data_IF_884514032264
#
_entry.id   IF_884514032264
#
_cell.length_a   1.000
_cell.length_b   1.000
_cell.length_c   1.000
_cell.angle_alpha   90.00
_cell.angle_beta   90.00
_cell.angle_gamma   90.00
#
_symmetry.space_group_name_H-M   'P 1'
#
loop_
_entity.id
_entity.type
_entity.pdbx_description
1 polymer ?
#
# COMPACT_ATOMS: atom_id res chain seq x y z
N UNK A 1 33.42 57.33 -18.22
CA UNK A 1 34.78 56.82 -16.54
C UNK A 1 34.37 55.50 -17.01
N UNK A 2 36.10 55.48 -17.10
CA UNK A 2 36.02 53.58 -16.97
C UNK A 2 36.75 53.16 -15.36
N UNK A 3 35.69 52.08 -15.29
CA UNK A 3 35.68 50.93 -14.31
C UNK A 3 37.27 50.32 -13.84
N UNK A 4 38.18 50.72 -12.89
CA UNK A 4 39.26 50.40 -12.47
C UNK A 4 38.61 49.33 -11.15
N UNK A 5 38.99 48.10 -11.37
CA UNK A 5 38.64 47.16 -10.73
C UNK A 5 39.64 46.85 -9.35
N UNK A 6 40.83 47.70 -8.80
CA UNK A 6 41.70 48.09 -8.20
C UNK A 6 41.93 48.51 -6.97
N UNK A 7 40.46 49.70 -7.20
CA UNK A 7 40.49 50.40 -6.31
C UNK A 7 39.62 49.86 -5.01
N UNK A 8 39.98 49.83 -3.50
CA UNK A 8 39.37 49.80 -2.77
C UNK A 8 38.06 50.69 -2.18
N UNK A 9 37.08 50.15 -1.79
CA UNK A 9 36.02 51.28 -1.52
C UNK A 9 36.16 51.81 -0.43
N UNK A 10 36.87 52.89 -0.27
CA UNK A 10 37.18 54.33 0.96
C UNK A 10 36.74 55.25 0.10
N UNK A 11 35.11 55.40 1.13
CA UNK A 11 34.60 56.65 0.94
C UNK A 11 33.18 56.41 1.69
N UNK A 12 32.99 57.35 2.83
CA UNK A 12 31.73 57.60 3.53
C UNK A 12 30.25 57.70 3.22
N UNK A 13 29.94 57.95 1.80
CA UNK A 13 28.70 58.21 1.38
C UNK A 13 28.44 57.59 -0.05
N UNK A 14 27.49 56.34 0.17
CA UNK A 14 27.16 56.04 -1.24
C UNK A 14 26.26 56.53 -2.18
N UNK A 15 27.46 57.92 -3.03
CA UNK A 15 26.37 58.63 -3.85
C UNK A 15 25.67 57.45 -4.91
N UNK A 16 24.59 57.91 -5.31
CA UNK A 16 23.09 57.65 -6.09
C UNK A 16 23.77 56.49 -6.99
N UNK A 17 25.06 57.36 -8.02
CA UNK A 17 25.77 56.60 -9.06
C UNK A 17 25.98 55.40 -8.47
N UNK A 18 27.28 55.24 -7.39
CA UNK A 18 28.26 53.99 -7.39
C UNK A 18 26.78 53.27 -6.86
N UNK A 19 26.10 53.02 -6.47
CA UNK A 19 24.83 52.15 -5.81
C UNK A 19 24.26 51.61 -7.45
N UNK A 20 23.94 52.37 -7.87
CA UNK A 20 23.13 52.05 -9.77
C UNK A 20 24.40 51.21 -10.47
N UNK A 21 25.61 51.59 -10.45
CA UNK A 21 26.86 50.53 -11.04
C UNK A 21 26.70 48.93 -10.37
N UNK A 22 26.85 49.20 -9.07
CA UNK A 22 27.08 48.10 -8.46
C UNK A 22 25.55 47.13 -8.60
N UNK A 23 24.43 47.22 -8.35
CA UNK A 23 23.17 46.92 -8.92
C UNK A 23 23.11 46.59 -10.11
N UNK A 24 24.19 47.37 -11.27
CA UNK A 24 24.20 46.94 -12.29
C UNK A 24 24.97 45.95 -12.62
N UNK A 25 26.15 46.35 -12.33
CA UNK A 25 27.12 44.73 -12.16
C UNK A 25 26.81 43.46 -11.51
N UNK A 26 26.09 43.50 -10.34
CA UNK A 26 25.54 42.60 -9.80
C UNK A 26 24.02 41.70 -10.68
N UNK A 27 23.91 42.64 -11.29
CA UNK A 27 22.50 41.62 -12.65
C UNK A 27 23.07 41.25 -13.85
N UNK A 28 24.48 42.07 -14.35
CA UNK A 28 25.21 41.61 -15.49
C UNK A 28 25.62 40.01 -14.94
N UNK A 29 26.45 39.48 -13.62
CA UNK A 29 27.18 38.62 -13.46
C UNK A 29 26.34 37.99 -12.67
N UNK A 30 24.79 38.03 -12.88
CA UNK A 30 23.46 37.26 -12.94
C UNK A 30 23.54 36.83 -11.36
N UNK A 31 23.83 37.27 -10.48
CA UNK A 31 23.91 37.53 -8.90
C UNK A 31 22.11 37.31 -8.24
N UNK A 32 21.83 39.01 -9.04
CA UNK A 32 20.37 38.99 -8.86
C UNK A 32 19.54 38.02 -9.67
N UNK A 33 19.52 37.74 -10.77
CA UNK A 33 19.00 36.73 -11.63
C UNK A 33 19.17 35.09 -10.90
N UNK A 34 20.17 34.87 -10.38
CA UNK A 34 20.77 33.61 -9.55
C UNK A 34 19.57 33.36 -8.74
N UNK A 35 19.49 34.58 -7.87
CA UNK A 35 19.22 34.84 -6.25
C UNK A 35 17.33 34.72 -6.84
N UNK A 36 16.97 35.04 -7.99
CA UNK A 36 15.44 34.86 -7.94
C UNK A 36 15.17 33.18 -8.60
N UNK A 37 16.00 32.80 -9.19
CA UNK A 37 16.17 31.07 -10.17
C UNK A 37 16.36 30.40 -8.72
N UNK A 38 17.31 30.97 -7.51
CA UNK A 38 17.27 29.96 -6.27
C UNK A 38 16.27 30.25 -5.38
N UNK A 39 15.87 31.32 -5.54
CA UNK A 39 14.70 31.48 -4.41
C UNK A 39 13.59 30.75 -4.95
N UNK A 40 13.06 30.10 -4.01
CA UNK A 40 12.01 29.06 -3.47
C UNK A 40 11.07 30.03 -4.46
N UNK A 41 10.90 29.99 -5.70
CA UNK A 41 9.29 30.67 -6.20
C UNK A 41 8.40 29.52 -5.62
N UNK A 42 7.01 29.95 -5.25
CA UNK A 42 6.19 29.75 -4.60
C UNK A 42 5.28 28.40 -5.61
N UNK A 43 5.90 28.81 -6.71
CA UNK A 43 5.43 27.89 -8.00
C UNK A 43 6.45 26.54 -7.70
N UNK A 44 6.91 26.70 -7.59
CA UNK A 44 8.50 25.42 -7.39
C UNK A 44 7.85 24.55 -5.77
N UNK A 45 7.15 25.56 -4.74
CA UNK A 45 6.47 24.96 -3.71
C UNK A 45 4.89 24.11 -4.25
N UNK A 46 4.15 25.13 -5.14
CA UNK A 46 3.17 24.76 -5.52
C UNK A 46 3.39 23.29 -6.22
N UNK A 47 4.34 23.06 -7.27
CA UNK A 47 4.41 21.63 -7.96
C UNK A 47 5.21 20.49 -6.97
N UNK A 48 5.77 20.97 -5.63
CA UNK A 48 6.05 20.31 -4.31
C UNK A 48 5.24 20.02 -3.39
N UNK A 49 3.79 20.97 -4.05
CA UNK A 49 2.56 20.49 -2.90
C UNK A 49 2.25 19.05 -3.50
N UNK A 50 2.11 18.44 -2.92
CA UNK A 50 1.48 17.25 -2.91
C UNK A 50 0.79 17.03 -2.30
N UNK A 51 -0.80 17.90 -2.66
CA UNK A 51 -2.13 17.75 -1.76
C UNK A 51 -2.56 16.74 -1.64
N UNK A 52 -3.12 16.05 -0.19
CA UNK A 52 -3.36 14.60 -0.24
C UNK A 52 -4.14 13.98 -0.93
N UNK A 53 -4.85 14.36 -2.07
CA UNK A 53 -5.74 14.24 -3.08
C UNK A 53 -4.90 13.60 -4.05
N UNK A 54 -3.43 13.92 -4.38
CA UNK A 54 -2.48 13.48 -4.75
C UNK A 54 -1.66 12.29 -4.52
N UNK A 55 -1.60 12.14 -3.10
CA UNK A 55 -1.58 10.85 -2.59
C UNK A 55 -2.68 9.58 -2.43
N UNK A 56 -2.24 8.92 -3.97
CA UNK A 56 -3.46 7.61 -4.17
C UNK A 56 -3.01 6.51 -2.51
N UNK A 57 -4.17 6.44 -2.31
CA UNK A 57 -4.35 5.43 -0.91
C UNK A 57 -4.91 4.22 -1.35
N UNK A 58 -5.41 3.45 -0.89
CA UNK A 58 -5.89 2.16 -0.38
C UNK A 58 -6.19 1.51 0.12
N UNK A 59 -6.84 0.54 0.56
CA UNK A 59 -7.11 -0.21 2.02
C UNK A 59 -7.29 -1.53 1.62
N UNK A 60 -6.47 -2.10 2.35
CA UNK A 60 -6.20 -3.73 2.60
C UNK A 60 -6.64 -3.82 3.49
N UNK A 61 -6.79 -5.56 3.61
CA UNK A 61 -7.71 -5.75 5.26
C UNK A 61 -6.86 -7.62 5.21
N UNK A 62 -7.21 -8.15 5.89
CA UNK A 62 -6.39 -9.32 6.55
C UNK A 62 -6.97 -10.12 7.53
N UNK A 63 -7.64 -11.19 7.56
CA UNK A 63 -8.67 -11.49 8.83
C UNK A 63 -7.93 -13.43 8.38
N UNK A 64 -8.54 -13.62 10.26
CA UNK A 64 -8.35 -15.00 10.11
C UNK A 64 -8.77 -16.01 11.93
N UNK A 65 -9.40 -17.07 11.85
CA UNK A 65 -9.72 -17.66 13.21
C UNK A 65 -8.25 -18.54 14.05
N UNK A 66 -7.99 -18.07 14.89
CA UNK A 66 -7.04 -18.91 15.72
C UNK A 66 -7.48 -18.90 16.85
N UNK A 67 -6.87 -20.23 17.19
CA UNK A 67 -7.26 -20.18 19.02
C UNK A 67 -5.29 -19.84 19.57
N UNK A 68 -4.52 -20.24 18.82
CA UNK A 68 -2.45 -20.00 18.89
C UNK A 68 -2.40 -18.87 18.29
N UNK A 69 -1.23 -18.24 18.35
CA UNK A 69 -0.76 -17.43 17.70
C UNK A 69 -0.45 -17.57 16.16
N UNK A 70 -0.64 -16.56 15.49
CA UNK A 70 -0.73 -17.17 14.00
C UNK A 70 -0.67 -15.54 13.66
N UNK A 71 0.90 -15.71 12.46
CA UNK A 71 1.11 -14.00 11.95
C UNK A 71 0.74 -14.20 10.35
N UNK A 72 -0.10 -12.84 9.80
CA UNK A 72 -0.56 -12.27 8.45
C UNK A 72 0.74 -11.08 8.56
N UNK A 73 0.61 -11.18 6.93
CA UNK A 73 1.42 -10.07 5.84
C UNK A 73 -0.06 -9.42 5.96
N UNK A 74 0.42 -7.86 6.35
CA UNK A 74 -0.54 -7.16 5.90
C UNK A 74 -0.29 -6.46 4.74
N UNK A 75 -1.23 -5.92 3.86
CA UNK A 75 -1.12 -5.02 2.78
C UNK A 75 -0.37 -3.97 2.46
N UNK A 76 -0.03 -3.54 1.68
CA UNK A 76 1.06 -2.62 1.54
C UNK A 76 2.29 -2.30 1.84
N UNK A 77 2.67 -3.27 2.57
CA UNK A 77 4.37 -3.26 2.73
C UNK A 77 4.76 -2.38 3.34
N UNK A 78 6.02 -1.98 3.02
CA UNK A 78 6.65 -0.26 3.92
C UNK A 78 5.81 0.82 3.84
N UNK A 79 4.80 1.13 2.86
CA UNK A 79 3.96 1.96 2.44
C UNK A 79 2.95 2.10 3.63
N UNK A 80 2.28 1.47 4.13
CA UNK A 80 1.62 1.21 5.46
C UNK A 80 1.08 2.30 6.35
N UNK A 81 -0.16 2.48 6.80
CA UNK A 81 0.35 3.49 7.64
C UNK A 81 -0.46 2.64 9.01
N UNK A 82 -0.73 3.46 10.13
CA UNK A 82 -1.16 2.08 11.44
C UNK A 82 -2.28 1.46 10.98
N UNK A 83 -2.21 0.54 11.33
CA UNK A 83 -3.51 -0.68 11.04
C UNK A 83 -4.64 -0.48 12.27
N UNK A 84 -5.88 -0.57 11.23
CA UNK A 84 -7.17 -0.41 12.76
C UNK A 84 -7.49 -1.95 12.57
N UNK A 85 -7.90 -2.19 13.88
CA UNK A 85 -8.36 -3.91 14.82
C UNK A 85 -9.55 -4.05 14.79
N UNK A 86 -10.39 -5.09 14.26
CA UNK A 86 -11.77 -5.58 14.43
C UNK A 86 -12.14 -7.05 15.01
N UNK A 87 -12.83 -6.87 15.94
CA UNK A 87 -13.61 -8.60 16.66
C UNK A 87 -14.42 -8.52 15.44
N UNK A 88 -15.36 -9.72 15.30
CA UNK A 88 -16.24 -10.57 14.36
C UNK A 88 -17.13 -10.48 15.79
N UNK A 89 -16.97 -10.72 16.88
CA UNK A 89 -18.14 -11.16 17.63
C UNK A 89 -17.22 -10.39 19.22
N UNK A 90 -18.37 -9.50 20.01
CA UNK A 90 -18.47 -9.16 21.23
C UNK A 90 -18.42 -9.94 22.13
N UNK A 91 -17.31 -10.03 23.38
CA UNK A 91 -17.26 -10.93 24.15
C UNK A 91 -15.92 -11.62 24.29
N UNK A 92 -15.58 -11.77 23.48
CA UNK A 92 -14.61 -12.79 22.75
C UNK A 92 -13.25 -12.29 23.04
N UNK A 93 -12.21 -12.90 23.30
CA UNK A 93 -10.82 -12.12 23.61
C UNK A 93 -9.91 -12.25 22.59
N UNK A 94 -9.50 -11.46 22.13
CA UNK A 94 -8.62 -10.77 20.57
C UNK A 94 -7.41 -10.24 21.56
N UNK A 95 -6.18 -10.83 20.95
CA UNK A 95 -4.93 -10.14 21.41
C UNK A 95 -4.01 -10.34 19.69
N UNK A 96 -3.24 -9.00 19.64
CA UNK A 96 -2.45 -8.59 18.26
C UNK A 96 -0.88 -8.39 18.73
N UNK A 97 -0.30 -8.28 18.51
CA UNK A 97 1.06 -7.91 18.22
C UNK A 97 1.95 -7.73 16.52
N UNK A 98 2.75 -6.96 16.88
CA UNK A 98 3.59 -6.46 15.88
C UNK A 98 4.47 -8.03 15.27
N UNK A 99 5.02 -9.18 16.56
CA UNK A 99 5.58 -10.27 16.41
C UNK A 99 4.68 -11.38 17.15
N UNK A 100 4.57 -12.53 16.83
CA UNK A 100 4.23 -13.50 17.63
C UNK A 100 4.72 -13.90 18.90
N UNK A 101 4.37 -13.39 20.18
CA UNK A 101 5.25 -13.31 21.44
C UNK A 101 5.76 -14.52 22.10
N UNK A 102 5.25 -15.31 21.69
CA UNK A 102 5.77 -17.29 21.90
C UNK A 102 6.46 -17.95 20.74
N UNK A 103 7.08 -16.87 20.26
CA UNK A 103 8.40 -16.96 18.69
C UNK A 103 8.35 -18.76 18.10
N UNK A 104 7.30 -19.26 17.54
CA UNK A 104 6.68 -20.41 16.76
C UNK A 104 6.71 -19.89 15.53
N UNK A 105 6.67 -18.22 14.95
CA UNK A 105 6.10 -17.83 13.39
C UNK A 105 7.28 -17.47 13.26
N UNK A 106 8.24 -18.07 12.55
CA UNK A 106 9.71 -17.57 12.30
C UNK A 106 9.80 -15.87 11.54
N UNK A 107 9.89 -15.23 11.94
CA UNK A 107 10.55 -14.26 11.28
C UNK A 107 11.34 -14.63 9.79
N UNK A 108 11.05 -14.21 8.57
CA UNK A 108 12.00 -14.63 7.79
C UNK A 108 13.19 -13.81 7.40
N UNK A 109 14.17 -14.28 6.39
CA UNK A 109 15.23 -13.50 6.36
C UNK A 109 14.89 -12.08 5.19
N UNK A 110 14.07 -12.51 5.05
CA UNK A 110 13.17 -10.75 4.30
C UNK A 110 12.33 -10.07 4.99
N UNK A 111 12.40 -8.78 4.62
CA UNK A 111 11.63 -7.84 5.49
C UNK A 111 9.59 -7.96 5.20
N UNK A 112 9.10 -8.12 6.42
CA UNK A 112 7.57 -8.33 5.72
C UNK A 112 6.75 -7.21 6.61
N UNK A 113 6.10 -6.48 6.30
CA UNK A 113 4.96 -6.05 7.36
C UNK A 113 4.18 -6.92 8.04
N UNK A 114 4.18 -7.34 9.10
CA UNK A 114 3.01 -8.51 9.63
C UNK A 114 2.22 -8.01 10.73
N UNK A 115 1.44 -8.23 10.99
CA UNK A 115 0.53 -8.07 12.68
C UNK A 115 0.59 -9.89 12.46
N UNK A 116 0.84 -10.27 14.21
CA UNK A 116 0.59 -11.50 14.87
C UNK A 116 -1.24 -11.55 15.53
N UNK A 117 -1.89 -12.56 15.65
CA UNK A 117 -3.00 -12.29 16.31
C UNK A 117 -3.67 -13.85 16.89
N UNK A 118 -4.36 -13.72 18.39
CA UNK A 118 -5.01 -15.10 18.13
C UNK A 118 -6.51 -14.69 19.12
N UNK A 119 -7.30 -15.20 18.84
CA UNK A 119 -8.62 -15.36 19.02
C UNK A 119 -9.64 -16.59 19.81
N UNK A 120 -10.36 -16.22 20.63
CA UNK A 120 -11.01 -17.08 21.40
C UNK A 120 -12.53 -17.58 20.69
N UNK A 121 -13.05 -18.54 20.99
CA UNK A 121 -14.52 -19.20 21.04
C UNK A 121 -14.45 -19.04 18.92
N UNK A 122 -13.91 -19.32 18.35
CA UNK A 122 -13.81 -19.48 16.98
C UNK A 122 -13.90 -17.97 16.57
N UNK A 123 -14.06 -16.85 17.43
CA UNK A 123 -14.44 -15.72 16.68
C UNK A 123 -13.13 -15.20 15.68
N UNK A 124 -13.57 -14.27 14.61
CA UNK A 124 -12.69 -13.99 13.34
C UNK A 124 -12.27 -12.66 13.86
N UNK A 125 -10.64 -12.37 13.50
CA UNK A 125 -10.04 -11.38 13.93
C UNK A 125 -9.98 -10.72 12.64
N UNK A 126 -10.12 -9.26 12.56
CA UNK A 126 -9.65 -8.22 11.14
C UNK A 126 -8.52 -7.71 11.60
N UNK A 127 -7.86 -7.09 10.93
CA UNK A 127 -6.98 -5.95 10.65
C UNK A 127 -7.28 -5.32 8.71
N UNK A 128 -7.13 -3.88 9.67
CA UNK A 128 -7.18 -3.10 8.16
C UNK A 128 -5.76 -2.46 7.77
N UNK A 129 -5.72 -1.93 6.50
CA UNK A 129 -4.45 -1.34 6.66
C UNK A 129 -5.27 0.11 5.47
N UNK A 130 -4.76 0.99 5.38
CA UNK A 130 -4.72 2.19 4.56
C UNK A 130 -3.13 2.85 4.22
N UNK A 131 -2.84 2.07 2.93
CA UNK A 131 -1.79 2.62 2.41
C UNK A 131 -1.28 3.21 0.94
N UNK A 132 -0.39 3.28 0.57
CA UNK A 132 -0.18 4.39 -0.47
C UNK A 132 -0.03 3.44 -1.47
N UNK A 133 -0.93 3.31 -2.51
CA UNK A 133 -0.93 1.96 -3.35
C UNK A 133 0.02 2.98 -4.96
N UNK A 134 1.03 1.96 -5.02
CA UNK A 134 1.48 1.98 -6.77
C UNK A 134 1.08 1.58 -7.66
N UNK A 135 -0.20 0.50 -7.19
CA UNK A 135 -0.95 -0.33 -8.39
C UNK A 135 -2.36 -0.13 -8.33
N UNK A 136 -3.38 -1.17 -8.08
CA UNK A 136 -4.94 -0.98 -8.43
C UNK A 136 -5.20 -1.59 -9.75
N UNK A 137 -4.36 -2.11 -10.96
CA UNK A 137 -4.77 -2.74 -11.84
C UNK A 137 -5.41 -4.02 -11.50
N UNK A 138 -5.49 -5.21 -10.63
CA UNK A 138 -5.95 -6.04 -10.10
C UNK A 138 -6.55 -6.42 -8.72
N UNK A 139 -7.59 -6.63 -8.66
CA UNK A 139 -7.86 -6.87 -7.14
C UNK A 139 -7.69 -8.12 -6.79
N UNK A 140 -6.81 -8.25 -5.61
CA UNK A 140 -6.79 -9.95 -4.86
C UNK A 140 -7.35 -10.24 -3.93
N UNK A 141 -7.91 -11.10 -3.49
CA UNK A 141 -8.73 -11.58 -2.85
C UNK A 141 -7.97 -12.92 -2.35
N UNK A 142 -7.53 -13.60 -1.29
CA UNK A 142 -6.29 -14.91 -1.33
C UNK A 142 -7.62 -15.58 -0.34
N UNK A 143 -7.84 -16.45 -0.17
CA UNK A 143 -8.62 -17.22 1.20
C UNK A 143 -7.50 -18.54 1.34
N UNK A 144 -6.96 -19.08 2.76
CA UNK A 144 -6.73 -19.80 2.96
C UNK A 144 -7.88 -20.78 3.44
N UNK A 145 -8.28 -22.10 2.84
CA UNK A 145 -9.19 -22.76 3.39
C UNK A 145 -8.89 -24.19 3.89
N UNK A 146 -8.96 -24.90 4.70
CA UNK A 146 -8.92 -26.42 5.34
C UNK A 146 -9.22 -27.12 3.92
N UNK A 147 -8.83 -27.92 3.86
CA UNK A 147 -9.13 -28.86 2.56
C UNK A 147 -10.15 -29.75 2.51
N UNK A 148 -10.37 -30.63 3.87
CA UNK A 148 -11.39 -31.61 4.47
C UNK A 148 -12.53 -30.80 4.46
N UNK A 149 -12.82 -30.24 5.69
CA UNK A 149 -13.59 -28.76 6.45
C UNK A 149 -14.36 -28.02 5.37
N UNK A 150 -13.81 -27.78 4.59
CA UNK A 150 -13.88 -26.76 4.06
C UNK A 150 -13.93 -25.11 4.60
N UNK A 151 -13.15 -24.95 5.64
CA UNK A 151 -13.76 -24.02 6.45
C UNK A 151 -12.43 -22.98 5.90
N UNK A 152 -12.87 -21.80 5.78
CA UNK A 152 -12.36 -20.42 5.99
C UNK A 152 -11.24 -20.20 6.86
N UNK A 153 -9.89 -20.47 6.77
CA UNK A 153 -8.92 -20.43 8.41
C UNK A 153 -8.72 -18.79 8.02
N UNK A 154 -8.06 -18.26 6.65
CA UNK A 154 -7.82 -16.99 6.64
C UNK A 154 -7.86 -16.30 5.54
N UNK A 155 -8.17 -15.25 5.31
CA UNK A 155 -8.43 -14.33 4.31
C UNK A 155 -7.48 -12.84 3.86
N UNK A 156 -7.25 -12.61 3.17
CA UNK A 156 -6.18 -11.32 2.30
C UNK A 156 -6.73 -10.98 1.50
N UNK A 157 -6.85 -9.51 1.45
CA UNK A 157 -7.67 -8.81 0.41
C UNK A 157 -6.88 -7.23 -0.20
N UNK A 158 -5.97 -7.13 -1.23
CA UNK A 158 -5.87 -5.60 -1.85
C UNK A 158 -5.91 -5.30 -3.20
N UNK A 159 -5.52 -3.92 -3.71
CA UNK A 159 -5.42 -3.72 -4.78
C UNK A 159 -4.21 -4.16 -5.52
N UNK A 160 -3.13 -4.29 -4.51
CA UNK A 160 -1.69 -4.71 -4.82
C UNK A 160 -1.62 -6.45 -4.17
N UNK A 161 -0.72 -6.21 -5.29
CA UNK A 161 -0.25 -7.87 -5.05
C UNK A 161 0.65 -8.34 -3.68
N UNK A 162 0.27 -9.21 -3.11
CA UNK A 162 1.76 -9.61 -1.29
C UNK A 162 2.81 -9.33 -1.76
N UNK A 163 3.17 -9.18 -3.04
CA UNK A 163 4.96 -8.97 -3.48
C UNK A 163 5.25 -7.81 -3.69
N UNK A 164 4.54 -6.70 -3.64
CA UNK A 164 4.49 -5.64 -3.45
C UNK A 164 5.15 -4.63 -2.10
N UNK A 165 6.21 -4.00 -2.18
CA UNK A 165 6.52 -3.67 -0.82
C UNK A 165 7.23 -4.68 -0.03
N UNK A 166 6.80 -5.93 -0.52
CA UNK A 166 7.60 -7.07 -0.30
C UNK A 166 9.10 -8.04 -0.94
N UNK A 167 9.57 -6.86 -1.45
CA UNK A 167 10.95 -6.87 -2.27
C UNK A 167 10.36 -7.60 -3.96
N UNK A 168 9.56 -7.61 -4.51
CA UNK A 168 8.59 -6.94 -5.57
C UNK A 168 9.41 -8.36 -6.17
N UNK A 169 8.92 -9.37 -6.14
CA UNK A 169 9.51 -10.75 -5.93
C UNK A 169 8.09 -11.99 -6.08
N UNK A 170 7.36 -11.58 -7.06
CA UNK A 170 6.47 -12.74 -6.98
C UNK A 170 6.48 -13.89 -6.86
N UNK A 171 7.58 -14.91 -7.52
CA UNK A 171 7.95 -15.97 -7.40
C UNK A 171 8.38 -16.35 -6.07
N UNK A 172 8.92 -15.36 -5.10
CA UNK A 172 9.05 -15.21 -3.78
C UNK A 172 8.29 -15.04 -2.91
N UNK A 173 7.28 -14.25 -3.28
CA UNK A 173 6.20 -14.14 -2.28
C UNK A 173 4.98 -13.83 -3.13
N UNK A 174 4.18 -15.02 -3.51
CA UNK A 174 3.08 -15.92 -4.56
C UNK A 174 1.97 -15.63 -3.69
N UNK A 175 1.80 -15.51 -2.30
CA UNK A 175 0.69 -15.38 -1.68
C UNK A 175 0.67 -14.33 0.01
N UNK A 176 -0.02 -14.32 0.30
CA UNK A 176 0.19 -13.71 1.99
C UNK A 176 -0.21 -14.73 3.07
N UNK A 177 0.11 -16.02 2.93
CA UNK A 177 0.17 -16.88 3.94
C UNK A 177 1.32 -17.69 4.95
N UNK A 178 2.32 -17.27 6.01
CA UNK A 178 3.22 -17.16 6.01
C UNK A 178 3.09 -18.69 6.19
N UNK A 179 2.33 -18.98 7.42
CA UNK A 179 1.75 -20.66 7.34
C UNK A 179 1.32 -21.95 7.00
N UNK A 180 1.36 -21.66 5.30
CA UNK A 180 0.52 -22.47 4.15
C UNK A 180 1.26 -23.41 4.18
N UNK A 181 0.65 -24.77 4.73
CA UNK A 181 0.75 -26.16 4.63
C UNK A 181 -0.04 -26.85 3.43
N UNK A 182 0.75 -27.10 2.32
CA UNK A 182 -0.19 -27.46 1.28
C UNK A 182 -0.69 -28.93 1.62
N UNK A 183 -0.13 -29.93 2.49
CA UNK A 183 -1.09 -31.14 2.72
C UNK A 183 -2.71 -31.04 3.41
N UNK A 184 -2.22 -30.29 4.56
CA UNK A 184 -4.20 -29.74 5.24
C UNK A 184 -4.50 -28.63 4.47
N UNK A 185 -4.19 -27.52 3.82
CA UNK A 185 -4.81 -26.46 3.08
C UNK A 185 -4.77 -26.02 1.87
N UNK A 186 -5.07 -25.80 1.26
CA UNK A 186 -6.11 -25.35 -0.03
C UNK A 186 -6.03 -23.55 -0.52
N UNK A 187 -5.39 -22.79 -1.31
CA UNK A 187 -5.45 -21.49 -1.79
C UNK A 187 -5.87 -21.35 -2.68
N UNK A 188 -7.05 -20.10 -2.52
CA UNK A 188 -8.18 -19.64 -3.56
C UNK A 188 -7.77 -18.08 -3.91
N UNK A 189 -7.66 -18.16 -5.16
CA UNK A 189 -7.52 -16.60 -5.72
C UNK A 189 -8.72 -16.25 -6.22
N UNK A 190 -8.90 -14.93 -5.76
CA UNK A 190 -10.54 -14.20 -6.65
C UNK A 190 -10.30 -13.08 -7.36
N UNK A 191 -10.58 -12.36 -8.39
CA UNK A 191 -10.33 -11.24 -8.90
C UNK A 191 -11.48 -10.40 -9.18
N UNK A 192 -11.95 -9.76 -8.40
CA UNK A 192 -13.07 -9.79 -8.68
C UNK A 192 -13.16 -8.35 -9.48
N UNK A 193 -13.99 -8.00 -10.12
CA UNK A 193 -14.15 -6.63 -11.44
C UNK A 193 -13.94 -5.47 -10.51
N UNK A 194 -13.88 -4.62 -11.51
CA UNK A 194 -13.65 -3.16 -10.53
C UNK A 194 -15.12 -2.85 -9.57
N UNK A 195 -16.80 -2.97 -10.79
CA UNK A 195 -17.57 -2.44 -10.34
C UNK A 195 -18.02 -4.07 -9.09
N UNK A 196 -17.62 -5.27 -9.15
CA UNK A 196 -17.93 -5.74 -7.89
C UNK A 196 -17.17 -5.22 -6.62
N UNK A 197 -15.73 -4.98 -6.77
CA UNK A 197 -15.06 -4.12 -5.53
C UNK A 197 -15.92 -2.81 -4.85
N UNK A 198 -16.48 -2.06 -6.41
CA UNK A 198 -17.40 -1.18 -6.13
C UNK A 198 -18.75 -0.71 -5.32
N UNK A 199 -19.39 -2.45 -5.79
CA UNK A 199 -20.70 -2.72 -5.11
C UNK A 199 -20.37 -3.28 -3.58
N UNK A 200 -19.20 -3.82 -3.30
CA UNK A 200 -18.73 -4.37 -2.29
C UNK A 200 -18.18 -3.40 -1.51
N UNK A 201 -17.55 -2.26 -1.62
CA UNK A 201 -17.14 -1.22 -0.82
C UNK A 201 -18.31 -0.51 -0.55
N UNK A 202 -19.58 -0.10 -0.81
CA UNK A 202 -20.59 1.09 -0.73
C UNK A 202 -21.06 0.19 0.67
N UNK A 203 -20.64 -1.70 0.57
CA UNK A 203 -21.77 -2.52 1.70
C UNK A 203 -21.12 -2.14 3.05
N UNK A 204 -19.34 -2.15 2.97
CA UNK A 204 -19.16 -1.53 4.14
C UNK A 204 -19.51 -0.74 4.96
N UNK A 205 -20.15 0.37 4.58
CA UNK A 205 -20.87 1.58 4.63
C UNK A 205 -21.83 1.41 5.65
N UNK A 206 -22.20 1.42 6.61
CA UNK A 206 -23.30 1.32 7.82
C UNK A 206 -23.82 2.65 7.75
N UNK A 207 -25.33 2.94 7.35
CA UNK A 207 -26.05 3.99 7.51
C UNK A 207 -26.95 4.55 8.99
N UNK A 208 -26.73 3.36 9.89
CA UNK A 208 -27.03 3.63 10.67
C UNK A 208 -26.29 3.74 12.11
N UNK A 209 -25.98 4.99 12.07
CA UNK A 209 -25.30 5.42 13.25
C UNK A 209 -24.78 4.12 14.46
N UNK A 210 -25.83 3.29 14.43
CA UNK A 210 -26.08 2.17 16.20
C UNK A 210 -24.91 1.35 15.16
N UNK A 211 -24.65 1.03 14.13
CA UNK A 211 -23.83 -0.07 13.45
C UNK A 211 -22.55 0.24 13.09
N UNK A 212 -21.03 -0.46 13.27
CA UNK A 212 -20.07 -0.02 12.69
C UNK A 212 -20.11 -1.10 11.73
N UNK A 213 -19.12 0.11 10.62
CA UNK A 213 -18.84 -0.34 9.41
C UNK A 213 -18.17 -1.47 9.11
N UNK A 214 -18.37 -2.26 8.08
CA UNK A 214 -17.60 -3.75 7.70
C UNK A 214 -16.41 -3.08 7.63
N UNK A 215 -15.15 -3.96 7.43
CA UNK A 215 -14.02 -4.14 6.04
C UNK A 215 -14.82 -4.91 5.15
N UNK A 216 -13.92 -5.00 4.26
CA UNK A 216 -14.67 -5.91 2.53
C UNK A 216 -14.25 -7.14 2.77
N UNK A 217 -13.27 -7.72 3.51
CA UNK A 217 -13.21 -9.16 3.67
C UNK A 217 -14.75 -9.53 4.69
N UNK A 218 -14.91 -8.57 5.29
CA UNK A 218 -16.28 -8.94 6.64
C UNK A 218 -17.34 -8.88 5.56
N UNK A 219 -17.60 -8.21 4.53
CA UNK A 219 -18.95 -8.13 3.40
C UNK A 219 -18.63 -9.33 2.49
N UNK A 220 -17.35 -9.44 2.25
CA UNK A 220 -17.07 -11.05 1.71
C UNK A 220 -17.61 -12.52 2.11
N UNK A 221 -17.16 -12.38 3.21
CA UNK A 221 -17.74 -13.52 4.10
C UNK A 221 -19.09 -13.84 4.72
N UNK A 222 -19.66 -12.46 4.98
CA UNK A 222 -21.46 -12.39 5.27
C UNK A 222 -22.29 -12.37 4.34
N UNK A 223 -21.82 -11.64 2.95
CA UNK A 223 -22.37 -11.43 1.71
C UNK A 223 -22.28 -12.12 0.40
N UNK A 224 -21.34 -13.18 0.70
CA UNK A 224 -20.83 -13.69 -0.42
C UNK A 224 -20.93 -15.24 -0.24
N UNK A 225 -20.67 -16.08 -1.12
CA UNK A 225 -19.97 -17.43 -1.21
C UNK A 225 -19.02 -17.61 -2.82
N UNK A 226 -17.77 -18.37 -2.36
CA UNK A 226 -17.08 -18.92 -2.84
C UNK A 226 -17.70 -19.51 -4.53
N UNK A 227 -17.90 -19.15 -5.07
CA UNK A 227 -17.95 -20.04 -6.50
C UNK A 227 -16.97 -20.39 -6.95
N UNK A 228 -16.80 -22.04 -7.07
CA UNK A 228 -15.69 -22.76 -7.62
C UNK A 228 -16.12 -23.20 -8.75
N UNK A 229 -17.76 -22.82 -9.22
CA UNK A 229 -18.43 -23.52 -10.40
C UNK A 229 -17.79 -22.72 -11.51
N UNK A 230 -17.79 -21.23 -11.57
CA UNK A 230 -16.81 -20.25 -11.98
C UNK A 230 -15.45 -20.69 -12.57
N UNK A 231 -14.93 -20.70 -13.48
CA UNK A 231 -13.35 -21.04 -13.88
C UNK A 231 -12.84 -19.80 -14.59
N UNK A 232 -13.10 -18.64 -13.67
CA UNK A 232 -12.08 -17.68 -14.60
C UNK A 232 -10.71 -17.75 -14.54
N UNK A 233 -9.95 -17.13 -15.78
CA UNK A 233 -8.73 -17.02 -16.22
C UNK A 233 -7.91 -16.36 -14.73
N UNK A 234 -6.69 -16.75 -14.85
CA UNK A 234 -5.80 -15.74 -14.00
C UNK A 234 -5.26 -14.74 -14.76
N UNK A 235 -5.50 -13.60 -14.08
CA UNK A 235 -5.31 -11.89 -14.62
C UNK A 235 -3.94 -12.41 -15.24
N UNK A 236 -4.03 -11.68 -16.93
CA UNK A 236 -2.95 -11.27 -17.65
C UNK A 236 -2.21 -10.03 -17.79
N UNK A 237 -2.41 -9.18 -16.82
CA UNK A 237 -2.02 -7.63 -17.85
C UNK A 237 -0.77 -7.50 -16.19
N UNK A 238 -0.02 -6.83 -16.28
CA UNK A 238 1.16 -6.40 -15.93
C UNK A 238 0.75 -5.74 -14.69
N UNK A 239 0.88 -5.75 -13.25
CA UNK A 239 0.64 -4.68 -11.68
C UNK A 239 2.29 -4.47 -11.98
N UNK A 240 2.03 -2.88 -11.30
CA UNK A 240 3.32 -2.44 -9.94
C UNK A 240 3.74 -3.50 -8.84
N UNK A 241 5.21 -4.17 -9.17
CA UNK A 241 6.16 -4.96 -8.34
C UNK A 241 6.61 -3.73 -7.47
N UNK A 242 7.01 -2.58 -7.10
CA UNK A 242 7.82 -2.10 -7.13
C UNK A 242 8.48 -0.80 -7.97
N UNK A 243 9.32 -0.03 -7.41
CA UNK A 243 9.99 1.10 -7.68
C UNK A 243 11.65 0.55 -8.68
N UNK A 244 12.73 1.06 -9.81
CA UNK A 244 13.76 0.87 -10.25
C UNK A 244 14.60 0.80 -9.13
N UNK A 245 15.95 0.35 -9.05
CA UNK A 245 16.95 0.84 -7.99
C UNK A 245 17.20 1.94 -7.76
N UNK A 246 17.61 2.90 -8.93
CA UNK A 246 18.14 4.47 -9.08
C UNK A 246 16.88 5.66 -8.61
N UNK A 247 15.77 4.66 -8.28
CA UNK A 247 14.49 5.41 -7.44
C UNK A 247 14.60 7.22 -6.61
N UNK A 248 16.10 6.34 -5.96
CA UNK A 248 16.29 7.42 -4.77
C UNK A 248 17.33 8.41 -5.17
N UNK A 249 17.64 8.36 -6.58
CA UNK A 249 18.65 9.26 -7.34
C UNK A 249 17.73 10.18 -8.50
N UNK A 250 16.68 9.65 -8.72
CA UNK A 250 15.85 10.39 -9.42
C UNK A 250 14.69 11.45 -8.98
N UNK A 251 14.94 11.62 -7.72
CA UNK A 251 14.53 12.91 -7.29
C UNK A 251 15.36 14.66 -7.60
N UNK A 252 16.58 13.92 -8.22
CA UNK A 252 17.39 15.02 -8.18
C UNK A 252 17.43 15.36 -9.75
N UNK A 253 17.04 14.37 -10.54
CA UNK A 253 16.63 14.65 -11.98
C UNK A 253 15.38 15.01 -12.55
N UNK A 254 14.33 15.67 -11.61
CA UNK A 254 13.10 16.06 -11.92
C UNK A 254 12.30 15.08 -12.99
N UNK A 255 12.93 13.99 -13.31
CA UNK A 255 12.60 12.91 -14.44
C UNK A 255 11.72 12.11 -13.56
N UNK A 256 10.08 11.37 -14.12
CA UNK A 256 9.21 10.58 -13.54
C UNK A 256 9.62 9.29 -13.44
N UNK A 257 10.17 8.95 -12.54
CA UNK A 257 9.88 7.47 -12.08
C UNK A 257 9.02 6.90 -12.65
N UNK A 258 9.86 5.82 -13.61
CA UNK A 258 8.88 4.43 -14.23
C UNK A 258 8.62 3.19 -13.10
N UNK A 259 7.55 3.19 -12.66
CA UNK A 259 7.67 1.81 -11.76
C UNK A 259 7.73 0.47 -12.58
N UNK A 260 8.16 -0.32 -11.67
CA UNK A 260 8.53 -2.07 -12.62
C UNK A 260 7.15 -2.37 -12.32
N UNK A 261 6.54 -2.63 -13.50
CA UNK A 261 5.43 -3.62 -13.93
C UNK A 261 5.80 -5.17 -14.11
N UNK A 262 4.91 -5.89 -13.78
CA UNK A 262 5.32 -7.29 -13.47
C UNK A 262 4.24 -8.36 -14.25
N UNK A 263 3.93 -9.41 -14.75
CA UNK A 263 3.36 -10.29 -14.93
C UNK A 263 3.01 -11.43 -13.74
N UNK A 264 2.36 -11.38 -13.14
CA UNK A 264 2.23 -11.92 -11.83
C UNK A 264 2.12 -13.11 -12.27
N UNK A 265 2.85 -14.64 -12.26
CA UNK A 265 2.75 -16.03 -12.67
C UNK A 265 1.92 -16.53 -11.88
N UNK A 266 1.02 -17.29 -12.34
CA UNK A 266 0.08 -18.59 -11.91
C UNK A 266 0.70 -19.19 -10.97
N UNK A 267 0.85 -18.88 -9.31
CA UNK A 267 1.29 -20.09 -8.36
C UNK A 267 1.08 -21.57 -8.66
N UNK A 268 1.63 -22.52 -8.51
CA UNK A 268 1.44 -23.87 -8.69
C UNK A 268 0.02 -24.41 -7.65
N UNK A 269 -0.81 -25.18 -7.44
CA UNK A 269 -1.91 -25.62 -7.04
C UNK A 269 -2.70 -24.49 -6.39
N UNK A 270 -3.28 -23.42 -6.83
CA UNK A 270 -3.77 -21.89 -6.86
C UNK A 270 -5.41 -22.58 -7.34
N UNK A 271 -6.39 -22.11 -6.70
CA UNK A 271 -7.72 -22.52 -7.36
C UNK A 271 -7.96 -21.05 -7.50
N UNK A 272 -8.58 -20.47 -8.72
CA UNK A 272 -8.99 -19.83 -8.71
C UNK A 272 -10.60 -20.02 -9.41
N UNK A 273 -11.66 -19.05 -8.75
CA UNK A 273 -12.99 -18.96 -8.30
C UNK A 273 -13.04 -17.72 -8.31
N UNK A 274 -14.23 -17.76 -8.50
CA UNK A 274 -15.50 -16.00 -8.51
C UNK A 274 -15.88 -16.23 -6.92
N UNK A 275 -16.57 -15.18 -6.99
CA UNK A 275 -17.84 -14.52 -5.87
C UNK A 275 -19.47 -14.33 -6.46
N UNK A 276 -19.86 -14.97 -5.32
CA UNK A 276 -21.44 -15.18 -5.68
C UNK A 276 -22.26 -14.58 -4.86
N UNK A 277 -23.35 -13.98 -4.51
CA UNK A 277 -24.09 -12.88 -3.65
C UNK A 277 -25.07 -13.98 -2.95
N UNK A 278 -24.45 -14.15 -1.61
CA UNK A 278 -25.76 -15.91 -0.61
C UNK A 278 -26.87 -15.33 -1.50
N UNK A 279 -27.70 -15.99 -1.36
CA UNK A 279 -29.02 -16.16 -1.81
C UNK A 279 -29.82 -16.06 -0.58
N UNK A 280 -30.44 -14.85 0.15
CA UNK A 280 -31.49 -14.35 0.76
C UNK A 280 -32.53 -16.11 1.15
N UNK A 281 -32.26 -16.26 2.08
CA UNK A 281 -32.71 -17.66 1.85
C UNK A 281 -34.27 -17.17 2.37
#
# INVERSE_FOLDING_TARGET
MVYDSTKPVTGGSLVAVDMRENFRALKEDNIVGGVAALGIVEGMLAASAVAQAKLKTSQGSVSGISAIWVSLTLPGGEYGFREQLKGGTVGNYYQASLLDPTADDGLTTSYATIISYRTSGGATFYAQQRYVTASGEVHWVFVLRDKITKDIISMWQAPDHPCFGNGGKPLLTPYPFLNYDSNSCEIIVINPSKEQILEMQQKTIKLSETEPDRCLLQVITEDYIIDETTKPSWPDIPVTVGLPPDWNEAWLSLTPVQPIKKMIPKPDKIIVASLKLKKIA
#
